data_IF_274583969643
#
_entry.id   IF_274583969643
#
_cell.length_a   1.000
_cell.length_b   1.000
_cell.length_c   1.000
_cell.angle_alpha   90.00
_cell.angle_beta   90.00
_cell.angle_gamma   90.00
#
_symmetry.space_group_name_H-M   'P 1'
#
loop_
_entity.id
_entity.type
_entity.pdbx_description
1 polymer ?
#
# COMPACT_ATOMS: atom_id res chain seq x y z
N UNK A 1 -7.36 16.32 -13.35
CA UNK A 1 -6.07 15.50 -12.78
C UNK A 1 -6.38 13.83 -11.90
N UNK A 2 -5.81 13.37 -13.03
CA UNK A 2 -6.09 11.72 -13.10
C UNK A 2 -4.87 11.03 -11.80
N UNK A 3 -6.03 10.83 -11.00
CA UNK A 3 -5.15 10.07 -9.63
C UNK A 3 -5.11 8.41 -10.00
N UNK A 4 -4.16 7.72 -9.72
CA UNK A 4 -3.45 6.52 -10.09
C UNK A 4 -4.17 5.83 -9.45
N UNK A 5 -5.09 5.09 -9.49
CA UNK A 5 -5.51 3.94 -8.96
C UNK A 5 -5.33 2.15 -9.26
N UNK A 6 -5.43 1.85 -8.31
CA UNK A 6 -5.28 -0.14 -8.29
C UNK A 6 -6.72 -0.38 -8.08
N UNK A 7 -7.14 -1.53 -8.47
CA UNK A 7 -7.90 -2.44 -8.27
C UNK A 7 -7.64 -4.02 -7.72
N UNK A 8 -7.92 -4.30 -6.55
CA UNK A 8 -8.19 -5.41 -5.73
C UNK A 8 -9.15 -6.36 -6.65
N UNK A 9 -8.79 -7.17 -6.72
CA UNK A 9 -10.03 -8.68 -7.33
C UNK A 9 -9.20 -10.15 -6.57
N UNK A 10 -10.37 -10.43 -6.01
CA UNK A 10 -10.19 -12.18 -4.98
C UNK A 10 -9.78 -13.03 -6.41
N UNK A 11 -8.90 -13.66 -6.19
CA UNK A 11 -7.99 -14.69 -7.14
C UNK A 11 -7.78 -13.90 -8.34
N UNK A 12 -7.67 -14.69 -9.50
CA UNK A 12 -7.06 -14.54 -11.15
C UNK A 12 -8.23 -13.47 -11.47
N UNK A 13 -9.71 -12.92 -10.85
CA UNK A 13 -10.92 -12.47 -11.52
C UNK A 13 -10.71 -10.53 -11.62
N UNK A 14 -11.12 -10.29 -12.43
CA UNK A 14 -11.06 -8.83 -13.36
C UNK A 14 -12.80 -8.50 -12.88
N UNK A 15 -13.76 -9.35 -12.51
CA UNK A 15 -15.29 -8.73 -12.64
C UNK A 15 -15.56 -8.19 -11.30
N UNK A 16 -16.29 -7.15 -11.44
CA UNK A 16 -16.66 -6.05 -10.83
C UNK A 16 -17.39 -6.80 -9.40
N UNK A 17 -17.94 -8.01 -9.28
CA UNK A 17 -18.34 -8.70 -8.00
C UNK A 17 -17.35 -9.48 -7.60
N UNK A 18 -16.13 -9.12 -7.51
CA UNK A 18 -15.41 -9.84 -7.53
C UNK A 18 -13.63 -8.85 -6.47
N UNK A 19 -14.09 -7.57 -6.41
CA UNK A 19 -13.52 -6.40 -6.32
C UNK A 19 -13.45 -5.90 -4.98
N UNK A 20 -12.59 -6.32 -4.43
CA UNK A 20 -12.06 -6.21 -2.34
C UNK A 20 -11.96 -4.58 -2.45
N UNK A 21 -11.19 -3.98 -3.04
CA UNK A 21 -10.83 -2.90 -2.37
C UNK A 21 -9.97 -2.11 -3.63
N UNK A 22 -10.33 -0.48 -3.81
CA UNK A 22 -9.65 0.60 -4.38
C UNK A 22 -8.91 1.06 -3.64
N UNK A 23 -7.37 1.02 -4.38
CA UNK A 23 -6.22 1.81 -3.82
C UNK A 23 -6.21 2.97 -4.67
N UNK A 24 -5.86 4.39 -3.73
CA UNK A 24 -6.16 5.33 -4.58
C UNK A 24 -4.62 5.93 -4.51
N UNK A 25 -3.70 6.58 -5.25
CA UNK A 25 -2.61 7.53 -4.98
C UNK A 25 -3.27 9.00 -5.68
N UNK A 26 -3.95 10.05 -4.84
CA UNK A 26 -3.57 11.32 -5.59
C UNK A 26 -2.80 11.94 -5.98
N UNK A 27 -3.58 12.43 -7.19
CA UNK A 27 -2.36 13.25 -8.23
C UNK A 27 -1.36 14.29 -7.73
N UNK A 28 -1.07 14.72 -6.78
CA UNK A 28 -0.26 15.76 -6.19
C UNK A 28 0.91 14.87 -6.10
N UNK A 29 2.08 15.31 -6.80
CA UNK A 29 3.77 14.86 -6.45
C UNK A 29 4.15 15.33 -4.93
N UNK A 30 4.01 14.15 -4.61
CA UNK A 30 5.27 13.99 -3.63
C UNK A 30 6.30 13.43 -4.08
N UNK A 31 7.56 13.91 -4.61
CA UNK A 31 9.02 13.18 -5.15
C UNK A 31 9.40 13.04 -3.97
N UNK A 32 8.77 13.61 -2.69
CA UNK A 32 9.90 13.97 -1.27
C UNK A 32 8.92 14.43 -0.29
N UNK A 33 7.66 13.58 -0.50
CA UNK A 33 6.70 13.77 0.84
C UNK A 33 6.39 12.41 1.36
N UNK A 34 5.51 12.71 2.48
CA UNK A 34 4.87 11.45 2.98
C UNK A 34 3.95 11.26 2.19
N UNK A 35 4.09 9.64 1.49
CA UNK A 35 3.15 8.65 1.04
C UNK A 35 1.59 8.56 1.80
N UNK A 36 1.08 9.37 0.79
CA UNK A 36 -0.50 9.12 1.57
C UNK A 36 -1.48 8.85 0.39
N UNK A 37 -1.74 7.66 0.79
CA UNK A 37 -2.33 6.86 -0.61
C UNK A 37 -3.52 6.29 0.67
N UNK A 38 -5.47 6.02 -0.07
CA UNK A 38 -6.27 5.75 0.40
C UNK A 38 -6.55 4.64 0.06
N UNK A 39 -6.98 4.05 0.54
CA UNK A 39 -7.68 2.70 0.44
C UNK A 39 -8.96 2.83 0.86
N UNK A 40 -10.19 2.09 -0.45
CA UNK A 40 -11.27 2.13 -0.43
C UNK A 40 -12.29 0.44 -0.21
N UNK A 41 -12.98 0.29 0.59
CA UNK A 41 -13.50 -1.24 0.30
C UNK A 41 -14.06 -1.47 -0.64
N UNK A 42 -14.96 -2.25 -1.65
CA UNK A 42 -15.48 -2.48 -2.65
C UNK A 42 -16.77 -1.89 -2.23
N UNK A 43 -17.03 -1.96 -1.09
CA UNK A 43 -19.06 -1.79 -0.20
C UNK A 43 -18.85 0.06 -0.64
N UNK A 44 -17.75 0.54 -0.25
CA UNK A 44 -17.65 2.17 -0.11
C UNK A 44 -17.52 3.07 -1.19
N UNK A 45 -18.74 2.73 -2.02
CA UNK A 45 -18.57 3.07 -3.39
C UNK A 45 -19.06 4.75 -3.72
N UNK A 46 -19.00 5.68 -2.73
CA UNK A 46 -19.05 6.88 -2.45
C UNK A 46 -17.77 7.88 -2.23
N UNK A 47 -16.68 6.88 -1.50
CA UNK A 47 -15.75 7.56 -1.71
C UNK A 47 -15.29 8.58 -0.97
N UNK A 48 -16.38 9.21 0.10
CA UNK A 48 -16.48 10.42 0.70
C UNK A 48 -15.18 10.39 2.04
N UNK A 49 -15.26 8.93 2.56
CA UNK A 49 -13.78 8.94 3.30
C UNK A 49 -13.22 7.57 3.22
N UNK A 50 -12.37 7.22 3.31
CA UNK A 50 -11.17 6.12 3.23
C UNK A 50 -11.62 5.27 4.26
N UNK A 51 -11.26 3.45 3.92
CA UNK A 51 -11.88 3.11 5.04
C UNK A 51 -10.16 2.75 5.61
N UNK A 52 -9.30 2.95 4.89
CA UNK A 52 -7.65 2.95 5.35
C UNK A 52 -6.89 4.00 4.70
N UNK A 53 -5.92 4.40 5.29
CA UNK A 53 -4.78 5.21 5.18
C UNK A 53 -3.81 4.50 5.36
N UNK A 54 -2.63 4.89 3.79
CA UNK A 54 -1.51 4.10 4.28
C UNK A 54 -0.78 6.07 4.05
N UNK A 55 0.01 6.24 5.43
CA UNK A 55 0.87 7.04 5.62
C UNK A 55 2.69 6.61 5.80
N UNK A 56 3.23 7.70 5.72
CA UNK A 56 5.07 7.82 6.14
C UNK A 56 5.91 7.71 4.95
N UNK A 57 6.75 6.89 5.10
CA UNK A 57 8.04 7.04 4.06
C UNK A 57 8.29 5.56 3.56
N UNK A 58 8.07 5.52 2.30
CA UNK A 58 7.97 4.22 1.53
C UNK A 58 9.49 3.88 1.51
N UNK A 59 10.59 4.86 0.92
CA UNK A 59 11.90 4.76 0.79
C UNK A 59 12.56 4.46 2.51
N UNK A 60 12.06 4.90 3.02
CA UNK A 60 12.85 4.63 4.46
C UNK A 60 12.45 3.53 5.62
N UNK A 61 11.32 3.21 4.87
CA UNK A 61 10.44 1.63 5.04
C UNK A 61 9.87 2.02 6.62
N UNK A 62 9.22 3.19 6.76
CA UNK A 62 8.45 3.79 7.80
C UNK A 62 6.91 3.86 7.07
N UNK A 63 6.40 3.15 6.37
CA UNK A 63 4.80 3.28 5.86
C UNK A 63 3.94 2.60 7.46
N UNK A 64 3.02 3.54 7.66
CA UNK A 64 2.05 2.78 8.82
C UNK A 64 1.01 2.40 7.31
N UNK A 65 -0.13 1.89 8.14
CA UNK A 65 -1.98 1.33 7.66
C UNK A 65 -2.69 1.67 8.69
N UNK A 66 -3.41 2.51 8.66
CA UNK A 66 -4.41 3.18 9.77
C UNK A 66 -5.92 2.81 9.28
N UNK A 67 -6.89 3.16 10.14
CA UNK A 67 -8.48 2.94 10.13
C UNK A 67 -8.69 4.14 9.56
N UNK A 68 -9.12 4.34 8.34
CA UNK A 68 -9.56 5.32 7.85
C UNK A 68 -8.53 6.29 7.80
N UNK A 69 -8.97 7.89 8.49
CA UNK A 69 -8.35 9.14 8.66
C UNK A 69 -8.39 9.24 10.66
N UNK A 70 -8.31 7.71 10.92
CA UNK A 70 -7.88 7.85 12.84
C UNK A 70 -6.15 7.58 12.81
N UNK A 71 -6.27 7.73 14.12
CA UNK A 71 -4.68 7.64 14.75
C UNK A 71 -4.57 5.60 15.39
N UNK A 72 -5.85 5.14 14.51
CA UNK A 72 -5.61 3.33 15.10
C UNK A 72 -4.79 2.33 13.69
N UNK A 73 -3.71 2.57 13.87
CA UNK A 73 -2.38 1.91 13.28
C UNK A 73 -2.76 0.48 13.28
N UNK A 74 -2.95 0.03 12.43
CA UNK A 74 -3.52 -1.98 11.99
C UNK A 74 -2.05 -2.34 11.63
N UNK A 75 -1.05 -2.00 10.63
CA UNK A 75 0.32 -2.45 10.48
C UNK A 75 0.99 -1.13 10.03
N UNK A 76 2.28 -1.94 9.89
CA UNK A 76 3.56 -1.04 10.14
C UNK A 76 4.42 -1.71 9.12
N UNK A 77 5.06 -0.75 8.31
CA UNK A 77 5.93 -1.75 7.61
C UNK A 77 7.36 -1.15 8.51
N UNK A 78 8.41 -2.11 8.73
CA UNK A 78 9.18 -1.27 8.94
C UNK A 78 10.78 -2.19 8.64
N UNK A 79 11.81 -1.06 7.88
CA UNK A 79 12.87 -1.35 7.39
C UNK A 79 12.66 -2.18 5.82
N UNK A 80 12.90 -1.53 5.12
CA UNK A 80 13.20 -1.87 3.72
C UNK A 80 14.57 -2.14 4.33
N UNK A 81 14.99 -3.20 4.50
CA UNK A 81 16.68 -3.69 4.32
C UNK A 81 16.85 -3.96 3.17
N UNK A 82 17.42 -2.07 2.78
CA UNK A 82 18.49 -2.18 1.48
C UNK A 82 20.09 -2.71 1.73
N UNK A 83 20.12 -3.97 2.61
CA UNK A 83 20.87 -4.75 2.55
C UNK A 83 21.88 -4.98 1.38
N UNK A 84 22.64 -3.70 0.46
CA UNK A 84 22.68 -4.20 -0.47
C UNK A 84 24.21 -5.22 -0.78
N UNK A 85 23.95 -6.67 -0.33
CA UNK A 85 24.46 -7.59 -1.01
C UNK A 85 24.19 -6.90 -2.55
N UNK A 86 26.44 -7.19 -3.05
CA UNK A 86 25.94 -7.21 -4.49
C UNK A 86 24.94 -7.89 -5.28
N UNK A 87 24.57 -8.80 -4.72
CA UNK A 87 23.55 -10.30 -4.87
C UNK A 87 22.29 -9.71 -5.06
N UNK A 88 21.47 -8.91 -4.13
CA UNK A 88 20.03 -8.61 -4.00
C UNK A 88 20.50 -7.36 -5.01
N UNK A 89 21.11 -6.43 -5.29
CA UNK A 89 20.96 -5.40 -6.53
C UNK A 89 21.39 -6.29 -8.02
N UNK A 90 22.05 -7.16 -8.07
CA UNK A 90 21.76 -7.93 -9.20
C UNK A 90 20.55 -8.69 -9.56
N UNK A 91 19.69 -9.30 -8.34
CA UNK A 91 18.61 -10.28 -8.40
C UNK A 91 17.51 -8.55 -8.18
N UNK A 92 17.54 -7.93 -8.09
CA UNK A 92 16.39 -6.89 -7.79
C UNK A 92 15.03 -7.52 -7.08
N UNK A 93 15.97 -8.04 -5.74
CA UNK A 93 15.48 -8.38 -4.82
C UNK A 93 14.87 -7.59 -3.60
N UNK A 94 13.90 -6.81 -3.44
CA UNK A 94 13.45 -5.94 -2.25
C UNK A 94 12.99 -6.94 -1.06
N UNK A 95 13.42 -6.57 0.08
CA UNK A 95 13.38 -7.47 1.48
C UNK A 95 12.26 -6.64 2.18
N UNK A 96 10.97 -6.77 2.41
CA UNK A 96 10.30 -5.96 3.52
C UNK A 96 10.00 -6.84 4.41
N UNK A 97 9.83 -6.08 5.72
CA UNK A 97 9.30 -6.33 6.65
C UNK A 97 8.30 -5.50 7.37
N UNK A 98 7.02 -6.42 7.80
CA UNK A 98 5.69 -5.85 8.14
C UNK A 98 5.23 -6.52 9.14
N UNK A 99 4.86 -5.66 10.42
CA UNK A 99 4.28 -5.88 11.32
C UNK A 99 3.15 -6.19 11.64
N UNK A 100 1.95 -7.00 11.31
CA UNK A 100 0.48 -6.88 11.28
C UNK A 100 -0.14 -7.71 13.15
N UNK A 101 -1.03 -6.06 12.98
CA UNK A 101 -1.56 -6.33 14.68
C UNK A 101 -2.66 -7.70 13.79
N UNK A 102 -3.09 -8.56 15.45
CA UNK A 102 -3.71 -9.76 15.53
C UNK A 102 -4.93 -9.18 15.20
N UNK A 103 -5.71 -10.25 14.39
CA UNK A 103 -7.39 -10.46 13.80
C UNK A 103 -7.33 -9.47 11.90
N UNK A 104 -6.05 -8.92 12.06
CA UNK A 104 -5.65 -8.23 10.59
C UNK A 104 -5.59 -10.00 9.74
N UNK A 105 -6.11 -9.18 8.20
CA UNK A 105 -5.67 -10.24 7.03
C UNK A 105 -4.41 -10.00 6.55
N UNK A 106 -3.56 -10.52 6.83
CA UNK A 106 -2.14 -10.51 5.81
C UNK A 106 -2.17 -10.67 4.39
N UNK A 107 -2.90 -11.21 3.92
CA UNK A 107 -3.33 -10.92 2.55
C UNK A 107 -3.60 -9.82 1.90
N UNK A 108 -4.55 -9.06 2.82
CA UNK A 108 -4.35 -7.66 2.82
C UNK A 108 -3.37 -6.59 2.55
N UNK A 109 -3.06 -6.60 3.51
CA UNK A 109 -1.69 -6.06 4.11
C UNK A 109 -0.55 -6.55 2.80
N UNK A 110 -0.38 -7.69 2.60
CA UNK A 110 0.66 -7.72 1.81
C UNK A 110 0.30 -7.18 0.42
N UNK A 111 -1.27 -7.48 0.16
CA UNK A 111 -1.43 -6.61 -1.13
C UNK A 111 -1.11 -4.94 -1.51
N UNK A 112 -1.16 -4.29 -0.32
CA UNK A 112 -0.58 -3.25 -0.15
C UNK A 112 0.70 -2.82 -0.19
N UNK A 113 1.40 -4.00 0.33
CA UNK A 113 2.89 -3.40 0.33
C UNK A 113 3.11 -4.27 -1.67
N UNK A 114 3.12 -5.12 -1.64
CA UNK A 114 2.93 -5.05 -3.34
C UNK A 114 2.07 -3.47 -4.42
N UNK A 115 1.39 -3.42 -4.18
CA UNK A 115 1.42 -2.32 -4.82
C UNK A 115 2.14 -0.84 -4.34
N UNK A 116 2.29 -0.73 -3.03
CA UNK A 116 3.47 0.37 -2.57
C UNK A 116 4.88 -0.12 -3.81
N UNK A 117 5.07 -0.78 -3.81
CA UNK A 117 6.02 -1.34 -4.02
C UNK A 117 6.53 -1.06 -5.96
N UNK A 118 5.26 -1.25 -6.87
CA UNK A 118 5.05 -0.89 -8.53
C UNK A 118 4.71 0.45 -8.40
N UNK A 119 3.97 1.43 -7.24
CA UNK A 119 3.79 2.93 -7.16
C UNK A 119 5.38 3.83 -6.54
N UNK A 120 6.77 2.65 -6.56
CA UNK A 120 7.58 3.78 -6.38
C UNK A 120 8.52 2.92 -7.13
N UNK A 121 8.42 1.95 -7.72
CA UNK A 121 9.25 1.08 -8.48
C UNK A 121 9.41 1.63 -10.04
N UNK A 122 8.32 2.88 -10.65
CA UNK A 122 8.56 2.88 -11.54
C UNK A 122 9.64 4.00 -12.60
N UNK A 123 10.32 3.13 -12.84
CA UNK A 123 11.65 4.27 -13.72
C UNK A 123 10.75 5.10 -14.78
#
# INVERSE_FOLDING_TARGET
MLSTRWKVFRGDSTSRRDLLFTVVKPSVIQLRGPTKVSVFLASNDAEQACDFRITGSYHDGACAVSLGDSDTVIAKASGIDRRFSVVSALLGKNTYSVTVNPGIDYAFIVALVVILDEMHFQR
#
